data_IF_389952882416
#
_entry.id   IF_389952882416
#
_cell.length_a   1.000
_cell.length_b   1.000
_cell.length_c   1.000
_cell.angle_alpha   90.00
_cell.angle_beta   90.00
_cell.angle_gamma   90.00
#
_symmetry.space_group_name_H-M   'P 1'
#
loop_
_entity.id
_entity.type
_entity.pdbx_description
1 polymer ?
#
# COMPACT_ATOMS: atom_id res chain seq x y z
N UNK A 1 23.67 -9.25 8.82
CA UNK A 1 23.38 -10.39 7.68
C UNK A 1 22.12 -8.88 7.53
N UNK A 2 22.31 -8.02 6.72
CA UNK A 2 21.03 -6.79 6.75
C UNK A 2 20.04 -8.08 5.88
N UNK A 3 19.18 -8.00 6.21
CA UNK A 3 17.62 -8.55 5.92
C UNK A 3 17.49 -8.23 4.41
N UNK A 4 17.66 -8.89 3.02
CA UNK A 4 17.01 -8.37 1.91
C UNK A 4 15.15 -8.33 1.77
N UNK A 5 15.14 -7.04 2.00
CA UNK A 5 14.19 -6.11 2.05
C UNK A 5 13.43 -5.94 0.62
N UNK A 6 14.18 -6.33 -0.79
CA UNK A 6 13.75 -6.14 -1.53
C UNK A 6 12.25 -6.38 -2.52
N UNK A 7 11.90 -7.22 -1.88
CA UNK A 7 10.90 -7.64 -2.10
C UNK A 7 9.93 -7.03 -1.58
N UNK A 8 9.77 -5.99 -0.91
CA UNK A 8 8.74 -5.05 -0.17
C UNK A 8 9.21 -3.92 -0.88
N UNK A 9 9.68 -3.76 -1.78
CA UNK A 9 9.29 -2.51 -2.68
C UNK A 9 8.25 -2.29 -3.02
N UNK A 10 8.05 -0.31 -2.86
CA UNK A 10 6.38 -0.63 -3.41
C UNK A 10 6.29 -0.59 -4.78
N UNK A 11 6.94 -0.29 -5.63
CA UNK A 11 6.67 -0.92 -6.57
C UNK A 11 7.00 -2.51 -7.20
N UNK A 12 7.37 -3.43 -6.08
CA UNK A 12 7.54 -4.68 -6.16
C UNK A 12 6.10 -5.55 -5.71
N UNK A 13 5.80 -4.67 -4.96
CA UNK A 13 4.07 -5.18 -4.44
C UNK A 13 3.29 -4.85 -5.74
N UNK A 14 3.53 -3.64 -6.05
CA UNK A 14 2.50 -3.16 -6.70
C UNK A 14 2.39 -4.01 -8.33
N UNK A 15 3.86 -4.85 -8.77
CA UNK A 15 3.63 -5.68 -9.88
C UNK A 15 3.14 -7.00 -9.20
N UNK A 16 3.05 -7.47 -8.10
CA UNK A 16 2.34 -8.76 -7.43
C UNK A 16 0.72 -8.43 -7.81
N UNK A 17 -0.07 -7.13 -7.27
CA UNK A 17 -1.24 -7.32 -7.77
C UNK A 17 -1.64 -7.71 -8.98
N UNK A 18 -3.51 -8.53 -8.98
CA UNK A 18 -3.89 -8.21 -10.30
C UNK A 18 -3.72 -6.94 -10.94
N UNK A 19 -4.36 -6.85 -11.87
CA UNK A 19 -4.67 -5.85 -12.92
C UNK A 19 -5.57 -5.44 -12.80
N UNK A 20 -6.71 -5.78 -11.35
CA UNK A 20 -8.12 -5.03 -11.30
C UNK A 20 -7.91 -4.35 -9.65
N UNK A 21 -6.92 -5.15 -9.18
CA UNK A 21 -6.11 -4.24 -7.63
C UNK A 21 -5.85 -3.43 -7.71
N UNK A 22 -4.40 -3.21 -8.89
CA UNK A 22 -3.85 -2.24 -9.26
C UNK A 22 -4.88 -1.15 -9.82
N UNK A 23 -6.18 -1.58 -10.51
CA UNK A 23 -7.03 -0.26 -11.40
C UNK A 23 -7.40 0.16 -9.42
N UNK A 24 -8.65 -0.45 -9.16
CA UNK A 24 -8.82 0.25 -8.01
C UNK A 24 -8.01 0.92 -6.97
N UNK A 25 -7.09 0.62 -6.97
CA UNK A 25 -6.11 1.14 -5.55
C UNK A 25 -5.69 2.34 -6.50
N UNK A 26 -5.26 2.50 -8.37
CA UNK A 26 -5.33 3.75 -8.72
C UNK A 26 -6.59 4.37 -8.95
N UNK A 27 -7.76 4.79 -8.73
CA UNK A 27 -8.71 4.91 -8.59
C UNK A 27 -8.95 5.70 -7.51
N UNK A 28 -8.56 5.26 -6.17
CA UNK A 28 -8.72 5.55 -4.98
C UNK A 28 -7.78 6.88 -4.75
N UNK A 29 -6.39 6.56 -5.54
CA UNK A 29 -5.29 7.52 -5.01
C UNK A 29 -5.63 9.01 -6.25
N UNK A 30 -6.44 8.45 -7.05
CA UNK A 30 -6.40 10.24 -7.89
C UNK A 30 -7.79 10.73 -7.17
N UNK A 31 -8.55 10.02 -6.18
CA UNK A 31 -8.84 10.85 -5.30
C UNK A 31 -9.11 11.42 -3.82
N UNK A 32 -8.04 10.85 -3.67
CA UNK A 32 -7.18 11.28 -2.15
C UNK A 32 -6.69 12.38 -1.94
N UNK A 33 -6.92 13.18 -1.64
CA UNK A 33 -6.90 14.88 -1.44
C UNK A 33 -5.33 14.73 -0.85
N UNK A 34 -4.87 13.85 -0.13
CA UNK A 34 -3.52 13.90 0.30
C UNK A 34 -2.78 13.72 0.06
N UNK A 35 -3.06 13.09 -1.33
CA UNK A 35 -1.77 12.38 -2.98
C UNK A 35 -1.40 13.49 -4.08
N UNK A 36 -1.31 14.74 -3.35
CA UNK A 36 -1.69 16.34 -4.27
C UNK A 36 0.18 15.69 -4.95
N UNK A 37 1.37 15.59 -4.72
CA UNK A 37 2.47 15.28 -4.74
C UNK A 37 2.64 14.65 -5.83
N UNK A 38 2.32 13.33 -5.38
CA UNK A 38 2.26 11.93 -5.95
C UNK A 38 1.83 12.04 -7.36
N UNK A 39 0.14 12.94 -6.99
CA UNK A 39 -0.58 12.59 -8.34
C UNK A 39 -0.03 13.68 -9.25
N UNK A 40 0.67 15.04 -9.18
CA UNK A 40 1.49 15.69 -9.98
C UNK A 40 2.84 14.50 -10.48
N UNK A 41 3.18 14.00 -9.76
CA UNK A 41 4.38 13.11 -10.38
C UNK A 41 3.79 12.25 -11.24
N UNK A 42 2.64 11.55 -10.89
CA UNK A 42 1.75 10.51 -11.58
C UNK A 42 1.13 11.05 -13.21
N UNK A 43 0.52 12.37 -13.36
CA UNK A 43 0.26 12.89 -14.42
C UNK A 43 1.73 13.20 -15.11
N UNK A 44 2.83 13.65 -14.77
CA UNK A 44 4.33 13.65 -15.20
C UNK A 44 4.77 12.38 -16.35
N UNK A 45 4.04 11.35 -15.39
CA UNK A 45 4.66 9.42 -15.63
C UNK A 45 3.60 9.37 -16.99
N UNK A 46 2.31 9.72 -16.96
CA UNK A 46 1.44 9.05 -17.70
C UNK A 46 1.27 10.28 -19.26
N UNK A 47 2.05 11.46 -18.80
CA UNK A 47 2.31 11.95 -20.15
C UNK A 47 3.44 11.56 -20.76
N UNK A 48 4.15 11.74 -20.16
CA UNK A 48 5.25 10.57 -21.14
C UNK A 48 5.43 9.48 -21.55
N UNK A 49 4.76 8.50 -21.00
CA UNK A 49 4.67 7.28 -21.71
C UNK A 49 3.44 7.48 -22.66
N UNK A 50 2.34 7.84 -22.75
CA UNK A 50 1.24 8.23 -23.44
C UNK A 50 1.61 9.15 -24.70
N UNK A 51 2.91 10.00 -24.30
CA UNK A 51 2.91 11.36 -25.66
C UNK A 51 1.82 12.11 -25.29
N UNK A 52 1.04 12.51 -24.15
CA UNK A 52 0.35 13.24 -23.89
C UNK A 52 0.74 14.42 -23.47
N UNK A 53 0.40 15.40 -23.80
CA UNK A 53 0.69 16.93 -23.22
C UNK A 53 -0.08 16.73 -21.38
N UNK A 54 0.76 17.28 -20.15
CA UNK A 54 0.44 17.39 -18.61
C UNK A 54 -0.95 17.62 -18.51
N UNK A 55 -1.29 18.84 -19.41
CA UNK A 55 -2.79 19.66 -19.26
C UNK A 55 -3.82 18.58 -19.55
N UNK A 56 -3.55 17.61 -20.92
CA UNK A 56 -4.50 16.86 -21.19
C UNK A 56 -4.84 15.73 -20.27
N UNK A 57 -3.70 15.25 -20.03
CA UNK A 57 -3.85 14.17 -18.66
C UNK A 57 -4.46 14.80 -17.11
N UNK A 58 -4.45 15.93 -17.10
CA UNK A 58 -4.87 16.17 -16.17
C UNK A 58 -6.36 16.35 -16.24
N UNK A 59 -7.28 16.96 -17.06
CA UNK A 59 -8.21 16.76 -17.49
C UNK A 59 -8.95 15.26 -17.80
N UNK A 60 -8.21 14.52 -17.86
CA UNK A 60 -8.69 12.91 -17.82
C UNK A 60 -10.00 12.44 -16.57
N UNK A 61 -10.64 12.04 -16.85
CA UNK A 61 -11.92 10.94 -15.90
C UNK A 61 -10.80 10.31 -14.89
N UNK A 62 -11.33 10.06 -13.76
CA UNK A 62 -10.47 9.37 -13.03
C UNK A 62 -10.22 7.82 -13.13
N UNK A 63 -11.60 7.68 -13.71
CA UNK A 63 -11.26 6.09 -13.97
C UNK A 63 -10.14 6.12 -15.23
N UNK A 64 -9.91 7.19 -16.09
CA UNK A 64 -8.92 6.85 -17.36
C UNK A 64 -7.53 7.17 -16.89
N UNK A 65 -7.45 7.99 -15.69
CA UNK A 65 -5.92 8.54 -14.81
C UNK A 65 -5.68 6.79 -14.87
N UNK A 66 -6.63 6.65 -13.88
CA UNK A 66 -6.54 5.16 -12.90
C UNK A 66 -6.09 3.89 -13.60
N UNK A 67 -6.92 3.89 -15.23
CA UNK A 67 -6.24 3.23 -15.93
C UNK A 67 -4.80 2.90 -16.60
N UNK A 68 -4.47 4.39 -17.18
CA UNK A 68 -3.13 4.46 -17.29
C UNK A 68 -1.97 4.54 -16.23
N UNK A 69 -2.39 4.42 -15.31
CA UNK A 69 -1.69 4.63 -13.96
C UNK A 69 -1.27 2.95 -13.70
N UNK A 70 -1.94 2.15 -13.16
CA UNK A 70 -2.25 0.73 -13.67
C UNK A 70 -1.44 0.52 -14.70
N UNK A 71 -1.63 0.47 -15.81
CA UNK A 71 -0.77 0.25 -16.71
C UNK A 71 0.64 0.61 -17.40
N UNK A 72 0.66 1.33 -16.42
CA UNK A 72 2.31 2.12 -16.50
C UNK A 72 3.56 0.99 -16.37
N UNK A 73 4.36 1.06 -17.17
CA UNK A 73 5.86 -0.10 -17.19
C UNK A 73 6.31 0.19 -15.73
N UNK A 74 6.86 1.55 -15.81
CA UNK A 74 7.53 2.00 -14.96
C UNK A 74 6.84 3.42 -14.09
N UNK A 75 7.03 3.19 -13.27
CA UNK A 75 5.85 3.96 -12.01
C UNK A 75 6.79 4.63 -10.49
N UNK A 76 6.88 5.54 -10.09
CA UNK A 76 7.78 5.67 -8.75
C UNK A 76 7.12 4.82 -7.46
N UNK A 77 8.45 4.68 -7.04
CA UNK A 77 7.64 4.00 -5.37
C UNK A 77 7.05 4.58 -4.68
N UNK A 78 7.66 6.21 -4.68
CA UNK A 78 6.69 7.50 -3.80
C UNK A 78 5.07 7.20 -4.29
N UNK A 79 4.70 7.31 -5.32
CA UNK A 79 3.29 7.26 -5.84
C UNK A 79 2.83 5.83 -5.72
N UNK A 80 3.10 4.80 -5.52
CA UNK A 80 2.76 3.55 -5.57
C UNK A 80 2.78 2.76 -4.17
N UNK A 81 3.71 3.98 -3.16
CA UNK A 81 3.26 3.81 -1.93
C UNK A 81 2.57 4.14 -1.40
N UNK A 82 1.96 5.90 -2.02
CA UNK A 82 0.72 6.55 -1.56
C UNK A 82 -0.49 5.70 -2.18
N UNK A 83 -0.39 4.98 -3.43
CA UNK A 83 -1.61 4.38 -3.74
C UNK A 83 -2.34 3.24 -3.19
N UNK A 84 -0.91 2.67 -2.10
CA UNK A 84 -1.56 1.46 -1.66
C UNK A 84 -1.87 1.68 0.13
N UNK A 85 -1.43 2.94 0.23
CA UNK A 85 -1.76 3.57 1.45
C UNK A 85 -3.45 3.37 0.97
N UNK A 86 -3.46 4.54 0.29
CA UNK A 86 -4.98 4.68 0.28
C UNK A 86 -6.33 4.08 -0.11
N UNK A 87 -5.26 2.55 -0.78
CA UNK A 87 -6.33 1.50 -0.98
C UNK A 87 -6.90 0.62 -0.11
N UNK A 88 -5.64 0.91 1.34
CA UNK A 88 -5.84 -0.19 2.19
C UNK A 88 -7.25 1.23 3.41
N UNK A 89 -7.06 2.74 3.17
CA UNK A 89 -7.50 3.26 3.75
C UNK A 89 -9.06 3.92 3.16
N UNK A 90 -9.02 3.11 2.44
CA UNK A 90 -10.85 3.40 1.40
C UNK A 90 -11.18 1.38 1.74
N UNK A 91 -10.97 0.67 1.81
CA UNK A 91 -11.14 -1.00 1.14
C UNK A 91 -11.02 -1.35 2.71
N UNK A 92 -9.93 -1.42 3.07
CA UNK A 92 -9.54 -2.76 4.11
C UNK A 92 -9.15 -2.03 6.29
N UNK A 93 -9.95 -0.64 5.97
CA UNK A 93 -9.81 -0.28 7.13
C UNK A 93 -10.66 -1.06 8.57
N UNK A 94 -11.76 -2.42 8.12
CA UNK A 94 -11.85 -2.70 9.14
C UNK A 94 -10.88 -3.78 9.50
N UNK A 95 -10.14 -4.70 8.65
CA UNK A 95 -8.32 -5.40 8.41
C UNK A 95 -7.81 -4.53 9.23
N UNK A 96 -7.26 -3.37 9.20
CA UNK A 96 -6.10 -2.98 9.69
C UNK A 96 -6.70 -2.35 11.11
N UNK A 97 -7.42 -1.89 11.14
CA UNK A 97 -8.25 -1.63 12.98
C UNK A 97 -8.22 -3.04 13.49
N UNK A 98 -8.52 -4.02 13.25
CA UNK A 98 -8.43 -5.93 13.89
C UNK A 98 -6.90 -5.93 14.10
N UNK A 99 -6.14 -5.56 13.31
CA UNK A 99 -4.56 -5.70 13.73
C UNK A 99 -4.55 -5.37 14.20
N UNK A 100 -4.12 -3.92 14.68
CA UNK A 100 -3.86 -2.80 15.73
C UNK A 100 -4.25 -2.91 16.54
N UNK A 101 -5.93 -3.45 17.16
CA UNK A 101 -6.50 -3.66 18.23
C UNK A 101 -6.17 -4.40 19.04
N UNK A 102 -5.31 -5.63 18.05
CA UNK A 102 -4.80 -7.10 18.68
C UNK A 102 -3.39 -6.86 19.13
N UNK A 103 -2.72 -6.03 18.88
CA UNK A 103 -1.60 -5.53 19.00
C UNK A 103 -1.36 -4.45 20.21
N UNK A 104 -2.65 -3.65 20.54
CA UNK A 104 -3.15 -2.79 21.36
C UNK A 104 -2.69 -1.96 20.95
N UNK A 105 -2.77 -1.64 20.16
CA UNK A 105 -2.21 0.09 19.48
C UNK A 105 -3.10 1.21 19.49
N UNK A 106 -2.62 2.46 19.87
CA UNK A 106 -3.48 3.08 19.39
C UNK A 106 -4.50 3.59 17.90
N UNK A 107 -5.19 3.31 17.38
CA UNK A 107 -5.38 4.38 16.25
C UNK A 107 -6.69 4.66 16.14
N UNK A 108 -7.21 5.42 14.82
CA UNK A 108 -7.96 6.27 14.47
C UNK A 108 -8.24 5.73 13.28
N UNK A 109 -9.57 5.30 12.56
CA UNK A 109 -9.99 4.47 11.37
C UNK A 109 -8.84 3.52 11.18
N UNK A 110 -7.81 3.01 11.63
CA UNK A 110 -6.54 2.69 10.97
C UNK A 110 -5.37 3.04 10.66
N UNK A 111 -5.28 4.48 11.09
CA UNK A 111 -4.01 5.30 10.91
C UNK A 111 -3.95 5.57 12.51
N UNK A 112 -2.47 4.80 12.66
CA UNK A 112 -1.61 5.41 13.89
C UNK A 112 -1.21 7.24 14.49
N UNK A 113 -1.99 6.98 15.43
CA UNK A 113 -2.16 8.37 15.39
C UNK A 113 -0.71 9.21 16.17
N UNK A 114 0.03 7.86 16.83
CA UNK A 114 1.31 7.97 17.05
C UNK A 114 2.78 7.70 16.26
N UNK A 115 3.66 9.01 16.12
CA UNK A 115 4.66 9.19 14.89
C UNK A 115 5.36 8.21 15.20
N UNK A 116 5.72 7.59 16.49
CA UNK A 116 7.14 6.69 17.02
C UNK A 116 5.90 5.53 17.79
N UNK A 117 5.54 4.26 16.83
CA UNK A 117 5.05 3.00 17.27
C UNK A 117 6.45 2.63 17.57
N UNK A 118 6.37 1.99 19.07
CA UNK A 118 7.39 0.98 19.49
C UNK A 118 7.04 -0.05 19.05
N UNK A 119 8.04 -0.63 18.27
CA UNK A 119 8.30 -1.91 17.57
C UNK A 119 7.28 -3.17 18.31
N UNK A 120 6.82 -3.91 18.06
CA UNK A 120 5.68 -4.17 19.07
C UNK A 120 6.86 -6.06 18.97
N UNK A 121 6.27 -6.71 20.46
CA UNK A 121 6.70 -8.14 20.16
C UNK A 121 6.48 -8.95 19.07
N UNK A 122 7.55 -9.47 18.89
CA UNK A 122 7.37 -10.52 17.84
C UNK A 122 6.46 -11.43 17.86
N UNK A 123 6.43 -12.40 18.91
CA UNK A 123 5.73 -13.26 19.29
C UNK A 123 4.00 -12.55 19.04
N UNK A 124 3.60 -12.04 19.70
CA UNK A 124 2.56 -10.97 19.13
C UNK A 124 2.32 -10.47 18.29
N UNK A 125 3.03 -10.11 17.57
CA UNK A 125 3.14 -9.63 15.71
C UNK A 125 2.32 -11.13 15.05
N UNK A 126 3.33 -11.86 15.32
CA UNK A 126 3.03 -13.18 14.83
C UNK A 126 1.93 -13.85 15.41
N UNK A 127 1.25 -13.82 16.54
CA UNK A 127 -0.36 -13.99 16.77
C UNK A 127 -1.35 -13.14 16.37
N UNK A 128 -1.19 -12.08 16.35
CA UNK A 128 -2.03 -10.92 15.60
C UNK A 128 -2.26 -11.58 14.13
N UNK A 129 -1.22 -11.51 13.28
CA UNK A 129 -0.98 -12.16 12.07
C UNK A 129 -1.92 -12.97 11.69
N UNK A 130 -1.71 -14.41 12.70
CA UNK A 130 -2.63 -15.79 12.82
C UNK A 130 -3.59 -15.38 13.00
N UNK A 131 -4.05 -14.62 13.84
CA UNK A 131 -6.13 -13.99 13.93
C UNK A 131 -6.30 -13.56 12.52
N UNK A 132 -5.86 -12.29 11.99
CA UNK A 132 -5.64 -11.66 11.24
C UNK A 132 -6.08 -12.25 9.16
N UNK A 133 -5.37 -13.78 9.61
CA UNK A 133 -5.44 -14.77 8.81
C UNK A 133 -6.42 -15.82 8.40
N UNK A 134 -7.05 -15.60 9.97
CA UNK A 134 -8.32 -16.47 10.60
C UNK A 134 -9.56 -15.94 9.63
N UNK A 135 -9.72 -14.77 9.30
CA UNK A 135 -10.45 -13.36 9.06
C UNK A 135 -11.09 -12.90 8.37
N UNK A 136 -9.78 -12.72 7.55
CA UNK A 136 -9.67 -11.97 6.64
C UNK A 136 -9.12 -13.05 5.35
N UNK A 137 -9.65 -12.23 3.91
CA UNK A 137 -8.55 -13.18 3.05
C UNK A 137 -6.97 -13.02 2.84
N UNK A 138 -6.61 -14.30 2.65
CA UNK A 138 -4.64 -14.12 2.61
C UNK A 138 -4.05 -13.40 1.67
N UNK A 139 -4.60 -13.13 0.76
CA UNK A 139 -4.54 -12.27 -0.44
C UNK A 139 -4.13 -10.92 0.31
N UNK A 140 -5.26 -10.64 0.93
CA UNK A 140 -5.49 -8.70 1.64
C UNK A 140 -4.68 -8.46 2.77
N UNK A 141 -4.12 -10.02 3.81
CA UNK A 141 -3.70 -9.75 4.72
C UNK A 141 -2.08 -9.49 4.39
N UNK A 142 -1.65 -10.74 3.45
CA UNK A 142 -0.28 -10.30 2.98
C UNK A 142 0.19 -8.92 2.25
N UNK A 143 -1.29 -8.02 1.36
CA UNK A 143 -0.73 -6.97 0.81
C UNK A 143 -0.82 -6.11 2.09
N UNK A 144 -1.45 -6.14 3.02
CA UNK A 144 -1.60 -5.32 3.95
C UNK A 144 -0.17 -5.16 4.92
N UNK A 145 0.18 -6.77 5.13
CA UNK A 145 1.52 -6.95 5.93
C UNK A 145 3.24 -6.39 5.11
N UNK A 146 2.70 -6.80 3.99
CA UNK A 146 3.86 -5.92 2.59
C UNK A 146 4.22 -4.49 2.52
N UNK A 147 2.66 -3.78 2.88
CA UNK A 147 2.28 -2.41 2.48
C UNK A 147 3.15 -1.74 4.04
N UNK A 148 2.62 -2.64 5.18
CA UNK A 148 3.68 -1.98 6.44
C UNK A 148 5.18 -2.15 6.79
N UNK A 149 5.66 -3.49 5.92
CA UNK A 149 7.11 -3.65 5.95
C UNK A 149 7.73 -2.80 4.99
N UNK A 150 7.15 -1.65 3.75
CA UNK A 150 7.36 -1.17 3.31
C UNK A 150 7.67 0.15 3.64
N UNK A 151 6.94 0.75 4.51
CA UNK A 151 6.60 1.92 5.13
C UNK A 151 7.40 2.32 6.21
N UNK A 152 7.52 0.94 7.33
CA UNK A 152 8.68 0.91 8.34
C UNK A 152 8.57 -0.40 8.60
N UNK A 153 9.90 -0.56 7.92
CA UNK A 153 10.81 -1.89 8.12
C UNK A 153 11.53 -1.85 9.51
N UNK A 154 11.42 -1.06 10.40
CA UNK A 154 12.40 -1.26 11.17
C UNK A 154 10.94 -1.28 12.68
N UNK A 155 9.89 -1.37 12.54
CA UNK A 155 8.93 -1.30 13.29
C UNK A 155 7.84 -2.57 12.71
N UNK A 156 8.00 -3.09 11.94
CA UNK A 156 7.21 -4.17 11.35
C UNK A 156 8.44 -5.81 10.70
N UNK A 157 9.56 -5.42 11.12
CA UNK A 157 10.13 -6.59 10.45
C UNK A 157 9.68 -8.17 11.23
N UNK A 158 8.75 -8.03 12.11
CA UNK A 158 8.70 -9.33 12.41
C UNK A 158 7.88 -10.04 11.18
N UNK A 159 7.00 -8.75 10.59
CA UNK A 159 6.22 -9.67 9.55
C UNK A 159 6.47 -9.95 8.02
N UNK A 160 8.34 -9.54 7.91
CA UNK A 160 8.94 -10.09 6.72
C UNK A 160 9.17 -11.72 6.65
N UNK A 161 9.02 -12.36 7.78
CA UNK A 161 9.12 -13.74 7.60
C UNK A 161 8.28 -14.54 7.61
N UNK A 162 6.62 -14.40 7.46
CA UNK A 162 5.44 -14.93 7.54
C UNK A 162 5.32 -15.41 6.02
N UNK A 163 4.84 -16.33 6.43
CA UNK A 163 4.35 -16.91 5.01
C UNK A 163 3.28 -16.19 4.29
N UNK A 164 2.70 -15.20 4.76
CA UNK A 164 1.35 -14.34 3.83
C UNK A 164 2.67 -13.35 3.42
N UNK A 165 3.85 -13.04 3.46
CA UNK A 165 4.75 -11.97 2.52
C UNK A 165 5.44 -12.70 2.32
N UNK A 166 5.93 -13.76 2.19
CA UNK A 166 6.88 -14.57 1.35
C UNK A 166 6.57 -15.52 -0.06
N UNK A 167 4.88 -14.93 -0.12
CA UNK A 167 4.44 -15.29 -1.57
C UNK A 167 4.80 -14.39 -3.05
#
# INVERSE_FOLDING_TARGET
MEQDLSAFRPTRIWKRLTAERRQRAAEVFWSDEQSTEQQIEAVGAIATHMKFRTKSVIGLPVERKAKYLAALPGISDTVVARALVSYHLEHQRPMMAAFLDSLGIAHEDGLISEENVTAPDADKVRAAAAELTGTFPPEDVGLYFSTLVSQDPETWTALTSLPETTT
#
